data_IF_034159347520
#
_entry.id   IF_034159347520
#
_cell.length_a   1.000
_cell.length_b   1.000
_cell.length_c   1.000
_cell.angle_alpha   90.00
_cell.angle_beta   90.00
_cell.angle_gamma   90.00
#
_symmetry.space_group_name_H-M   'P 1'
#
loop_
_entity.id
_entity.type
_entity.pdbx_description
1 polymer ?
#
# COMPACT_ATOMS: atom_id res chain seq x y z
N UNK A 1 3.77 16.16 -11.97
CA UNK A 1 3.17 16.95 -12.74
C UNK A 1 3.76 18.37 -12.81
N UNK A 2 5.16 18.61 -13.66
CA UNK A 2 5.67 19.66 -13.30
C UNK A 2 5.04 20.99 -13.56
N UNK A 3 4.11 21.06 -14.86
CA UNK A 3 3.34 22.19 -15.03
C UNK A 3 2.54 22.81 -13.76
N UNK A 4 1.74 22.02 -12.90
CA UNK A 4 0.84 22.03 -11.82
C UNK A 4 2.23 22.75 -10.77
N UNK A 5 3.25 22.25 -10.60
CA UNK A 5 3.96 22.64 -9.69
C UNK A 5 4.19 24.03 -10.20
N UNK A 6 4.93 24.50 -11.23
CA UNK A 6 5.20 25.82 -11.37
C UNK A 6 4.20 26.56 -11.26
N UNK A 7 2.57 26.30 -12.13
CA UNK A 7 1.54 27.02 -11.95
C UNK A 7 1.41 27.58 -10.21
N UNK A 8 1.27 26.43 -9.52
CA UNK A 8 1.00 26.64 -7.87
C UNK A 8 1.83 28.07 -7.35
N UNK A 9 3.64 27.75 -7.78
CA UNK A 9 4.48 28.37 -7.78
C UNK A 9 4.27 30.02 -7.49
N UNK A 10 4.12 30.08 -8.67
CA UNK A 10 3.38 31.44 -9.41
C UNK A 10 2.33 31.97 -8.93
N UNK A 11 0.95 31.09 -8.51
CA UNK A 11 0.04 31.79 -7.98
C UNK A 11 0.20 31.97 -6.36
N UNK A 12 0.80 30.84 -6.12
CA UNK A 12 1.29 31.56 -4.21
C UNK A 12 2.13 32.96 -4.05
N UNK A 13 2.82 32.97 -5.50
CA UNK A 13 3.52 34.16 -5.17
C UNK A 13 2.41 35.24 -5.64
N UNK A 14 2.07 35.37 -6.66
CA UNK A 14 0.72 36.27 -6.62
C UNK A 14 -0.11 36.74 -5.14
N UNK A 15 -0.51 35.71 -5.06
CA UNK A 15 -1.26 35.56 -3.64
C UNK A 15 -0.41 36.44 -2.41
N UNK A 16 0.92 35.77 -1.93
CA UNK A 16 1.44 36.98 -0.81
C UNK A 16 2.52 38.44 -1.54
N UNK A 17 2.38 38.47 -2.55
CA UNK A 17 2.48 39.88 -3.04
C UNK A 17 1.29 40.78 -2.87
N UNK A 18 -0.14 40.07 -2.81
CA UNK A 18 -0.71 40.91 -2.79
C UNK A 18 -1.32 40.96 -1.43
N UNK A 19 -0.58 40.23 -0.35
CA UNK A 19 -0.77 40.37 0.99
C UNK A 19 0.09 41.08 1.40
N UNK A 20 1.35 41.60 0.70
CA UNK A 20 2.26 42.47 1.22
C UNK A 20 1.28 43.65 0.78
N UNK A 21 0.47 44.21 -0.01
CA UNK A 21 0.23 45.37 -0.60
C UNK A 21 -1.04 45.86 0.71
N UNK A 22 -1.17 45.01 1.23
CA UNK A 22 -2.64 45.61 1.91
C UNK A 22 -2.24 44.69 3.86
N UNK A 23 -1.56 44.74 4.28
CA UNK A 23 -1.36 44.10 5.60
C UNK A 23 0.27 44.82 5.91
N UNK A 24 -0.08 44.82 7.54
CA UNK A 24 1.31 45.10 7.85
C UNK A 24 2.16 44.21 8.19
N UNK A 25 3.80 44.83 7.81
CA UNK A 25 4.97 43.83 7.72
C UNK A 25 4.67 42.49 8.93
N UNK A 26 4.42 42.98 9.70
CA UNK A 26 4.45 41.62 10.73
C UNK A 26 3.46 40.65 10.42
N UNK A 27 2.34 41.10 10.56
CA UNK A 27 1.02 39.95 9.74
C UNK A 27 1.80 39.53 7.93
N UNK A 28 2.21 39.94 7.42
CA UNK A 28 2.53 39.95 5.93
C UNK A 28 3.84 38.37 6.36
N UNK A 29 4.20 38.46 7.06
CA UNK A 29 5.90 37.96 7.68
C UNK A 29 5.29 37.04 7.95
N UNK A 30 4.56 36.82 9.04
CA UNK A 30 3.31 35.97 9.76
C UNK A 30 3.10 34.67 8.78
N UNK A 31 2.05 35.33 8.08
CA UNK A 31 1.23 34.56 7.15
C UNK A 31 1.99 33.86 6.03
N UNK A 32 3.12 34.40 5.52
CA UNK A 32 4.40 34.23 4.58
C UNK A 32 5.05 32.84 4.85
N UNK A 33 5.41 33.49 6.06
CA UNK A 33 6.41 31.91 6.72
C UNK A 33 5.37 30.77 7.24
N UNK A 34 3.82 30.88 7.61
CA UNK A 34 3.19 29.97 7.81
C UNK A 34 2.61 28.84 7.00
N UNK A 35 2.20 29.96 5.48
CA UNK A 35 2.12 29.70 4.34
C UNK A 35 3.29 28.36 3.64
N UNK A 36 4.73 29.19 3.63
CA UNK A 36 5.80 27.91 3.15
C UNK A 36 6.05 27.07 4.37
N UNK A 37 5.71 26.77 5.71
CA UNK A 37 5.83 25.99 6.79
C UNK A 37 4.95 24.76 5.89
N UNK A 38 3.35 25.17 6.05
CA UNK A 38 2.45 24.34 5.44
C UNK A 38 3.17 23.79 3.75
N UNK A 39 3.34 24.29 3.01
CA UNK A 39 3.80 23.88 1.35
C UNK A 39 5.35 22.57 2.07
N UNK A 40 6.08 23.04 3.09
CA UNK A 40 7.03 22.25 2.92
C UNK A 40 7.21 20.63 3.91
N UNK A 41 5.87 21.00 4.72
CA UNK A 41 5.59 19.84 5.53
C UNK A 41 5.02 18.35 4.40
N UNK A 42 4.81 18.61 3.63
CA UNK A 42 4.01 17.32 2.32
C UNK A 42 5.51 16.93 1.79
N UNK A 43 6.41 17.94 1.16
CA UNK A 43 7.34 17.04 0.63
C UNK A 43 8.27 16.33 1.63
N UNK A 44 8.68 16.96 2.68
CA UNK A 44 9.71 16.78 4.08
C UNK A 44 8.82 15.24 4.41
N UNK A 45 7.75 15.05 4.75
CA UNK A 45 7.15 14.02 5.28
C UNK A 45 7.43 12.66 3.53
N UNK A 46 6.90 13.04 2.59
CA UNK A 46 7.45 12.29 1.61
C UNK A 46 8.71 11.73 1.41
N UNK A 47 9.64 12.68 1.88
CA UNK A 47 10.99 12.52 1.61
C UNK A 47 11.63 11.07 2.24
N UNK A 48 10.57 10.65 3.39
CA UNK A 48 11.05 9.82 4.36
C UNK A 48 10.66 8.05 3.77
N UNK A 49 9.80 8.10 2.99
CA UNK A 49 9.82 7.03 1.97
C UNK A 49 11.03 6.16 1.36
N UNK A 50 11.84 7.77 0.68
CA UNK A 50 13.46 6.83 0.54
C UNK A 50 14.37 6.73 1.44
N UNK A 51 14.25 6.76 2.79
CA UNK A 51 14.80 6.33 4.07
C UNK A 51 14.47 5.06 4.34
N UNK A 52 13.78 4.56 4.08
CA UNK A 52 13.25 2.95 4.44
C UNK A 52 13.04 2.20 3.32
N UNK A 53 13.18 0.62 4.15
CA UNK A 53 12.71 -0.29 2.80
C UNK A 53 11.39 -0.36 2.07
N UNK A 54 11.29 -0.28 0.62
CA UNK A 54 9.86 -0.48 0.35
C UNK A 54 9.10 -1.31 0.83
N UNK A 55 7.61 -1.65 1.09
CA UNK A 55 7.06 -2.68 1.75
C UNK A 55 6.87 -3.70 1.10
N UNK A 56 7.37 -4.16 0.15
CA UNK A 56 7.50 -5.40 -0.22
C UNK A 56 8.58 -5.79 0.00
N UNK A 57 9.92 -4.94 -0.21
CA UNK A 57 11.23 -5.66 0.29
C UNK A 57 11.28 -5.68 2.18
N UNK A 58 10.24 -5.46 2.59
CA UNK A 58 10.41 -5.79 4.37
C UNK A 58 9.38 -6.87 4.53
N UNK A 59 8.11 -6.90 4.08
CA UNK A 59 7.54 -8.24 4.00
C UNK A 59 8.56 -9.14 3.47
N UNK A 60 9.02 -9.21 2.37
CA UNK A 60 10.14 -10.45 1.98
C UNK A 60 11.05 -10.52 3.43
N UNK A 61 11.62 -9.73 3.29
CA UNK A 61 12.22 -9.98 5.18
C UNK A 61 12.06 -10.75 5.90
N UNK A 62 10.66 -10.09 6.37
CA UNK A 62 9.68 -11.19 7.39
C UNK A 62 9.50 -12.25 6.94
N UNK A 63 8.83 -12.77 5.70
CA UNK A 63 8.97 -14.22 5.33
C UNK A 63 9.92 -14.74 4.80
N UNK A 64 10.70 -14.44 4.77
CA UNK A 64 12.05 -14.90 5.25
C UNK A 64 12.10 -14.84 6.60
N UNK A 65 12.23 -14.83 7.46
CA UNK A 65 12.68 -14.87 8.83
C UNK A 65 11.40 -15.40 9.60
N UNK A 66 9.66 -15.79 9.29
CA UNK A 66 8.95 -15.85 10.03
C UNK A 66 7.92 -17.16 9.58
N UNK A 67 8.28 -17.26 8.18
CA UNK A 67 7.33 -18.28 7.03
C UNK A 67 8.06 -19.16 6.75
N UNK A 68 8.02 -20.59 7.46
CA UNK A 68 8.58 -21.99 7.33
C UNK A 68 8.82 -22.61 5.53
N UNK A 69 10.16 -23.31 5.59
CA UNK A 69 10.19 -23.30 4.04
C UNK A 69 9.04 -24.50 4.06
N UNK A 70 8.80 -24.83 2.49
CA UNK A 70 7.78 -25.63 1.89
C UNK A 70 6.49 -25.32 2.25
N UNK A 71 5.89 -23.90 2.75
CA UNK A 71 4.89 -23.53 2.84
C UNK A 71 3.99 -23.00 1.44
N UNK A 72 2.77 -23.23 1.72
CA UNK A 72 2.15 -22.88 0.30
C UNK A 72 1.77 -21.42 0.28
N UNK A 73 1.86 -20.76 -0.33
CA UNK A 73 1.91 -19.18 -0.33
C UNK A 73 1.49 -18.89 -1.73
N UNK A 74 0.16 -18.45 -1.30
CA UNK A 74 -1.10 -17.34 -2.46
C UNK A 74 -0.47 -15.86 -2.80
N UNK A 75 -0.29 -15.86 -4.15
CA UNK A 75 -0.11 -14.63 -4.51
C UNK A 75 -1.16 -13.64 -5.55
N UNK A 76 -1.60 -12.57 -5.83
CA UNK A 76 -2.18 -12.02 -6.63
C UNK A 76 -1.89 -12.08 -8.12
N UNK A 77 -2.33 -12.61 -9.12
CA UNK A 77 -2.16 -12.68 -10.02
C UNK A 77 -2.49 -10.68 -10.99
N UNK A 78 -1.16 -10.31 -11.40
CA UNK A 78 -1.35 -8.73 -11.89
C UNK A 78 -0.73 -7.91 -10.73
N UNK A 79 -0.54 -8.65 -9.58
CA UNK A 79 0.52 -8.18 -8.19
C UNK A 79 1.53 -8.39 -8.35
N UNK A 80 2.42 -7.61 -7.67
CA UNK A 80 3.74 -8.30 -7.11
C UNK A 80 4.03 -9.70 -6.54
N UNK A 81 4.41 -11.19 -6.99
CA UNK A 81 4.53 -12.00 -5.96
C UNK A 81 5.76 -11.94 -5.18
N UNK A 82 5.39 -12.24 -3.45
CA UNK A 82 6.26 -12.58 -2.61
C UNK A 82 6.24 -13.74 -2.01
N UNK A 83 7.61 -13.98 -1.67
CA UNK A 83 8.57 -12.68 -1.39
C UNK A 83 9.73 -12.03 -2.39
N UNK A 84 10.15 -11.14 -2.24
CA UNK A 84 11.52 -10.76 -3.45
C UNK A 84 12.96 -11.51 -3.00
N UNK A 85 13.85 -11.60 -3.95
CA UNK A 85 15.05 -11.86 -3.82
C UNK A 85 15.62 -10.79 -3.07
N UNK A 86 15.40 -10.44 -1.98
CA UNK A 86 16.52 -9.54 -1.24
C UNK A 86 17.21 -9.79 0.05
N UNK A 87 17.29 -11.45 0.22
CA UNK A 87 18.28 -12.05 0.86
C UNK A 87 18.67 -12.97 0.34
N UNK A 88 19.84 -13.76 0.44
CA UNK A 88 20.64 -14.55 -0.42
C UNK A 88 20.05 -15.99 -1.35
N UNK A 89 19.82 -16.14 -2.17
CA UNK A 89 18.85 -16.31 -3.13
C UNK A 89 19.10 -18.01 -3.38
N UNK A 90 20.24 -18.68 -2.27
CA UNK A 90 20.49 -20.20 -2.23
C UNK A 90 19.86 -20.77 -1.21
N UNK A 91 18.79 -20.68 -0.54
CA UNK A 91 18.33 -21.20 0.86
C UNK A 91 17.00 -21.46 0.80
N UNK A 92 15.68 -21.47 -0.11
CA UNK A 92 14.53 -20.74 0.28
C UNK A 92 13.89 -21.31 -0.84
N UNK A 93 13.23 -22.76 -1.01
CA UNK A 93 11.76 -22.96 -2.01
C UNK A 93 10.74 -23.01 -1.70
N UNK A 94 9.96 -21.90 -1.69
CA UNK A 94 8.21 -21.55 -1.48
C UNK A 94 7.39 -21.92 -2.59
N UNK A 95 6.78 -22.51 -2.39
CA UNK A 95 5.25 -22.70 -3.32
C UNK A 95 5.07 -21.60 -3.76
N UNK A 96 4.61 -21.17 -4.73
CA UNK A 96 3.91 -19.87 -4.81
C UNK A 96 3.28 -20.30 -6.21
N UNK A 97 2.22 -19.70 -5.72
CA UNK A 97 0.87 -20.13 -6.70
C UNK A 97 -0.06 -19.14 -7.01
N UNK A 98 0.08 -18.39 -7.88
CA UNK A 98 -0.84 -17.05 -8.45
C UNK A 98 -2.43 -17.27 -8.23
N UNK A 99 -3.17 -16.78 -7.53
CA UNK A 99 -4.40 -16.51 -7.77
C UNK A 99 -4.93 -15.29 -8.59
N UNK A 100 -6.01 -15.64 -9.76
CA UNK A 100 -6.53 -15.27 -10.66
C UNK A 100 -7.53 -14.93 -10.36
N UNK A 101 -7.56 -13.74 -9.62
CA UNK A 101 -8.86 -12.76 -9.29
C UNK A 101 -9.05 -11.54 -9.85
N UNK A 102 -8.76 -11.80 -10.69
CA UNK A 102 -9.40 -10.39 -12.20
C UNK A 102 -9.95 -11.29 -12.98
N UNK A 103 -9.97 -12.54 -13.17
CA UNK A 103 -11.05 -13.26 -14.28
C UNK A 103 -12.28 -13.40 -13.57
N UNK A 104 -13.17 -13.47 -14.48
CA UNK A 104 -14.58 -12.85 -14.32
C UNK A 104 -15.03 -14.01 -13.90
N UNK A 105 -15.93 -13.44 -12.79
CA UNK A 105 -16.55 -14.38 -11.75
C UNK A 105 -17.30 -15.70 -12.29
N UNK A 106 -17.22 -17.06 -11.87
CA UNK A 106 -17.80 -18.13 -12.77
C UNK A 106 -17.36 -19.33 -11.32
N UNK A 107 -18.53 -20.32 -11.39
CA UNK A 107 -17.98 -21.40 -10.43
C UNK A 107 -17.06 -22.42 -10.65
N UNK A 108 -16.31 -22.02 -11.96
CA UNK A 108 -15.10 -22.69 -12.26
C UNK A 108 -13.83 -22.19 -11.79
N UNK A 109 -13.71 -20.81 -12.09
CA UNK A 109 -12.92 -19.96 -11.32
C UNK A 109 -12.71 -19.96 -9.65
N UNK A 110 -14.36 -19.94 -9.01
CA UNK A 110 -13.94 -20.57 -7.56
C UNK A 110 -13.71 -21.97 -7.21
N UNK A 111 -13.94 -23.13 -8.34
CA UNK A 111 -13.82 -23.96 -7.68
C UNK A 111 -12.05 -24.36 -7.67
N UNK A 112 -11.27 -23.85 -8.87
CA UNK A 112 -9.83 -23.77 -8.63
C UNK A 112 -9.00 -22.80 -7.96
N UNK A 113 -9.88 -21.58 -7.13
CA UNK A 113 -9.55 -20.37 -6.36
C UNK A 113 -9.56 -21.28 -4.82
N UNK A 114 -10.82 -21.89 -4.94
CA UNK A 114 -11.09 -22.85 -3.12
C UNK A 114 -9.95 -24.03 -3.32
N UNK A 115 -9.49 -24.36 -4.05
CA UNK A 115 -8.72 -25.78 -3.82
C UNK A 115 -7.38 -25.29 -3.68
N UNK A 116 -7.04 -24.04 -4.65
CA UNK A 116 -5.23 -23.50 -4.22
C UNK A 116 -6.13 -22.72 -2.87
N UNK A 117 -7.03 -22.40 -2.01
CA UNK A 117 -7.40 -21.92 -0.56
C UNK A 117 -7.12 -22.84 0.36
N UNK A 118 -7.76 -23.98 -0.28
CA UNK A 118 -7.41 -25.36 0.50
C UNK A 118 -6.50 -25.52 0.63
N UNK A 119 -5.28 -25.71 -0.05
CA UNK A 119 -4.19 -25.73 -0.24
C UNK A 119 -2.94 -24.89 0.46
N UNK A 120 -3.42 -23.72 0.71
CA UNK A 120 -2.66 -22.85 0.98
C UNK A 120 -2.18 -22.47 2.78
N UNK A 121 -0.54 -22.30 2.97
CA UNK A 121 -0.96 -21.90 4.12
C UNK A 121 -0.74 -20.40 4.56
N UNK A 122 -0.60 -19.67 3.75
CA UNK A 122 -0.46 -18.14 3.18
C UNK A 122 -1.03 -18.04 2.40
N UNK A 123 -1.66 -16.14 2.40
CA UNK A 123 -2.30 -15.76 1.34
C UNK A 123 -1.90 -14.01 1.54
N UNK A 124 -0.93 -13.34 0.25
CA UNK A 124 -0.40 -12.48 0.27
C UNK A 124 -0.70 -11.92 -0.89
N UNK A 125 -1.52 -10.47 -0.30
CA UNK A 125 -1.78 -9.24 -0.79
C UNK A 125 -0.85 -8.33 -0.77
N UNK A 126 0.18 -7.78 -2.04
CA UNK A 126 0.88 -7.65 -1.94
C UNK A 126 0.81 -5.63 -2.21
N UNK A 127 -0.32 -5.63 -2.58
CA UNK A 127 -0.73 -3.37 -3.08
C UNK A 127 -2.20 -3.91 -2.96
N UNK A 128 -2.91 -2.92 -3.06
CA UNK A 128 -4.49 -2.42 -2.83
C UNK A 128 -4.94 -3.04 -4.61
N UNK A 129 -4.28 -3.12 -5.61
CA UNK A 129 -4.58 -3.38 -6.79
C UNK A 129 -6.01 -3.97 -7.08
N UNK A 130 -5.64 -5.51 -6.20
CA UNK A 130 -6.73 -6.35 -6.40
C UNK A 130 -8.18 -6.24 -5.36
N UNK A 131 -7.89 -5.80 -4.05
CA UNK A 131 -9.15 -5.52 -3.61
C UNK A 131 -9.61 -4.31 -3.67
N UNK A 132 -8.86 -2.97 -4.08
CA UNK A 132 -9.47 -1.36 -4.33
C UNK A 132 -10.14 -1.43 -5.62
N UNK A 133 -9.70 -2.17 -6.62
CA UNK A 133 -10.54 -2.05 -8.06
C UNK A 133 -11.57 -3.35 -7.99
N UNK A 134 -11.40 -4.43 -7.42
CA UNK A 134 -12.36 -5.28 -7.40
C UNK A 134 -13.51 -5.03 -6.47
N UNK A 135 -13.53 -4.26 -5.31
CA UNK A 135 -14.18 -4.00 -4.15
C UNK A 135 -15.10 -2.66 -4.84
N UNK A 136 -14.73 -1.44 -5.72
CA UNK A 136 -15.81 -0.92 -6.50
C UNK A 136 -16.68 -1.61 -7.38
N UNK A 137 -15.54 -2.53 -7.91
CA UNK A 137 -16.49 -3.06 -9.19
C UNK A 137 -17.58 -4.06 -9.11
N UNK A 138 -18.35 -4.22 -7.63
CA UNK A 138 -18.91 -5.40 -6.55
C UNK A 138 -20.25 -5.79 -7.79
N UNK A 139 -20.42 -5.30 -8.71
CA UNK A 139 -21.70 -5.71 -9.52
C UNK A 139 -21.42 -6.37 -10.96
N UNK A 140 -19.56 -6.03 -11.12
CA UNK A 140 -18.75 -7.11 -12.12
C UNK A 140 -18.07 -8.29 -11.57
N UNK A 141 -18.03 -8.21 -10.09
CA UNK A 141 -17.27 -8.84 -9.48
C UNK A 141 -17.81 -9.86 -8.20
N UNK A 142 -19.15 -10.02 -8.10
CA UNK A 142 -19.25 -9.84 -6.42
C UNK A 142 -18.97 -11.31 -5.82
N UNK A 143 -19.05 -12.00 -6.11
CA UNK A 143 -17.99 -13.14 -5.80
C UNK A 143 -16.64 -13.16 -4.97
N UNK A 144 -16.13 -12.20 -5.72
CA UNK A 144 -14.39 -11.64 -5.46
C UNK A 144 -14.48 -10.45 -4.50
N UNK A 145 -15.72 -9.65 -4.65
CA UNK A 145 -15.45 -8.47 -3.52
C UNK A 145 -16.02 -9.29 -2.30
N UNK A 146 -17.20 -10.49 -2.04
CA UNK A 146 -17.42 -11.02 -1.31
C UNK A 146 -16.26 -11.54 -0.28
N UNK A 147 -15.20 -12.50 -1.23
CA UNK A 147 -14.05 -13.03 -0.65
C UNK A 147 -13.48 -12.00 -0.06
N UNK A 148 -13.10 -10.84 -0.56
CA UNK A 148 -11.85 -9.77 -0.15
C UNK A 148 -12.65 -9.48 1.06
N UNK A 149 -14.15 -9.09 1.20
CA UNK A 149 -14.84 -8.91 2.72
C UNK A 149 -14.34 -9.78 3.72
N UNK A 150 -14.71 -11.19 3.28
CA UNK A 150 -14.45 -12.05 4.27
C UNK A 150 -13.12 -12.59 4.58
N UNK A 151 -11.96 -12.24 3.73
CA UNK A 151 -10.48 -11.88 4.19
C UNK A 151 -10.76 -10.98 4.93
N UNK A 152 -10.83 -9.57 4.69
CA UNK A 152 -10.53 -9.03 6.05
C UNK A 152 -11.25 -8.79 7.32
N UNK A 153 -12.61 -9.15 7.20
CA UNK A 153 -13.21 -9.92 8.35
C UNK A 153 -12.69 -10.95 9.35
N UNK A 154 -11.69 -12.03 8.39
CA UNK A 154 -11.02 -12.88 8.91
C UNK A 154 -12.15 -14.02 9.05
N UNK A 155 -13.50 -14.43 8.38
CA UNK A 155 -14.52 -15.13 8.56
C UNK A 155 -14.22 -16.09 7.47
N UNK A 156 -13.14 -16.30 6.79
CA UNK A 156 -13.01 -17.43 5.58
C UNK A 156 -11.88 -18.63 5.93
N UNK A 157 -11.67 -18.31 7.10
CA UNK A 157 -9.97 -19.26 7.62
C UNK A 157 -8.72 -18.87 7.40
N UNK A 158 -8.46 -17.35 7.37
CA UNK A 158 -7.22 -16.74 7.36
C UNK A 158 -7.55 -15.20 8.31
N UNK A 159 -6.45 -14.88 8.80
CA UNK A 159 -6.40 -14.46 9.64
C UNK A 159 -4.88 -13.02 9.31
N UNK A 160 -5.24 -11.82 9.73
CA UNK A 160 -4.32 -11.43 9.28
C UNK A 160 -2.55 -11.37 10.35
N UNK A 161 -2.16 -11.76 9.81
CA UNK A 161 -0.75 -11.84 10.45
C UNK A 161 0.24 -11.07 10.27
N UNK A 162 0.28 -10.06 9.19
CA UNK A 162 1.18 -8.60 9.62
C UNK A 162 1.07 -7.91 8.30
N UNK A 163 1.04 -6.77 8.40
CA UNK A 163 0.71 -5.66 7.96
C UNK A 163 2.35 -4.76 7.34
N UNK A 164 2.73 -4.46 6.45
CA UNK A 164 3.64 -3.67 6.05
C UNK A 164 3.17 -2.48 5.94
N UNK A 165 3.60 -1.33 5.69
CA UNK A 165 3.07 0.33 4.90
C UNK A 165 4.55 0.91 5.29
N UNK A 166 4.83 1.74 4.10
CA UNK A 166 5.42 2.81 4.18
C UNK A 166 4.72 4.49 3.82
N UNK A 167 4.68 4.99 4.73
CA UNK A 167 3.54 6.10 4.70
C UNK A 167 4.62 7.23 4.73
N UNK A 168 4.71 8.45 4.08
CA UNK A 168 4.98 9.29 4.51
C UNK A 168 5.25 9.96 5.60
N UNK A 169 6.11 10.34 6.58
CA UNK A 169 6.52 10.62 7.81
C UNK A 169 7.39 11.78 8.12
N UNK A 170 7.36 12.11 9.34
CA UNK A 170 8.07 13.34 9.70
C UNK A 170 8.89 12.54 10.72
N UNK A 171 8.75 11.05 11.16
CA UNK A 171 9.41 10.41 12.16
C UNK A 171 10.84 10.68 12.23
N UNK A 172 11.78 10.35 11.08
CA UNK A 172 13.26 11.06 10.60
C UNK A 172 13.30 12.18 10.81
N UNK A 173 12.41 13.17 11.58
CA UNK A 173 13.09 14.43 12.25
C UNK A 173 12.78 14.95 13.36
N UNK A 174 12.11 13.33 14.10
CA UNK A 174 12.10 13.13 15.44
C UNK A 174 10.44 13.73 15.75
N UNK A 175 10.00 14.15 14.88
CA UNK A 175 8.61 14.25 14.84
C UNK A 175 7.53 13.42 14.76
N UNK A 176 6.61 12.83 15.70
CA UNK A 176 6.06 11.48 15.38
C UNK A 176 4.36 11.69 14.89
N UNK A 177 4.51 11.79 13.46
CA UNK A 177 3.56 11.38 12.72
C UNK A 177 4.03 11.42 11.21
N UNK A 178 2.63 10.33 11.17
CA UNK A 178 2.90 9.86 9.84
C UNK A 178 1.02 10.50 8.80
N UNK A 179 1.14 10.25 7.95
CA UNK A 179 0.55 10.80 6.72
C UNK A 179 0.16 9.41 5.95
N UNK A 180 -1.15 8.73 6.51
CA UNK A 180 -1.45 7.57 5.58
C UNK A 180 -2.42 7.91 4.23
N UNK A 181 -1.70 7.75 2.97
CA UNK A 181 -2.33 8.23 1.46
C UNK A 181 -2.35 6.88 1.03
N UNK A 182 -3.76 6.04 1.75
CA UNK A 182 -4.14 4.82 1.15
C UNK A 182 -5.34 5.47 0.03
N UNK A 183 -5.82 6.74 0.35
CA UNK A 183 -7.12 7.35 -0.73
C UNK A 183 -6.08 8.06 -1.69
N UNK A 184 -4.96 8.15 -1.87
CA UNK A 184 -4.08 8.53 -3.23
C UNK A 184 -4.74 7.80 -4.27
N UNK A 185 -4.06 7.96 -5.41
CA UNK A 185 -4.09 7.29 -6.45
C UNK A 185 -3.59 6.17 -6.75
N UNK A 186 -3.60 4.93 -8.02
CA UNK A 186 -3.02 3.77 -7.73
C UNK A 186 -1.70 3.73 -7.80
N UNK A 187 -0.99 4.98 -8.75
CA UNK A 187 0.17 5.05 -9.02
C UNK A 187 1.29 5.20 -7.40
N UNK A 188 0.57 5.47 -6.59
CA UNK A 188 1.11 6.06 -4.84
C UNK A 188 0.86 4.51 -4.60
N UNK A 189 -0.73 4.09 -4.21
CA UNK A 189 -1.10 3.09 -3.57
C UNK A 189 -0.50 1.57 -3.83
N UNK A 190 -0.30 1.24 -5.33
CA UNK A 190 0.32 0.13 -6.53
C UNK A 190 1.75 -0.12 -6.14
N UNK A 191 2.41 1.56 -6.71
CA UNK A 191 4.33 1.28 -6.99
C UNK A 191 4.74 2.18 -5.71
N UNK A 192 4.42 3.34 -5.38
CA UNK A 192 5.09 3.82 -4.36
C UNK A 192 5.24 3.37 -2.84
N UNK A 193 4.03 3.55 -2.38
CA UNK A 193 3.97 3.33 -0.88
C UNK A 193 2.61 2.00 -1.34
N UNK A 194 3.02 0.68 -1.39
CA UNK A 194 1.96 0.07 -1.56
C UNK A 194 1.73 -0.70 0.07
N UNK A 195 0.36 -0.94 0.08
CA UNK A 195 0.01 -1.69 1.96
C UNK A 195 -0.09 -3.38 1.32
N UNK A 196 0.96 -4.32 1.98
CA UNK A 196 1.19 -5.46 1.80
C UNK A 196 0.69 -5.85 3.32
N UNK A 197 -0.19 -6.52 2.60
CA UNK A 197 -1.19 -7.41 4.04
C UNK A 197 -0.78 -9.10 3.65
N UNK A 198 -0.36 -9.83 4.73
CA UNK A 198 0.18 -11.13 4.80
C UNK A 198 -1.20 -11.81 5.89
N UNK A 199 -1.52 -12.92 5.06
CA UNK A 199 -2.67 -13.91 5.81
C UNK A 199 -2.29 -15.08 6.10
N UNK A 200 -2.41 -15.63 7.29
CA UNK A 200 -2.01 -17.07 7.39
C UNK A 200 -3.34 -17.73 7.73
N UNK A 201 -3.42 -18.79 7.52
CA UNK A 201 -4.66 -19.94 7.27
C UNK A 201 -4.78 -20.30 8.70
N UNK A 202 -5.52 -20.18 9.37
CA UNK A 202 -5.91 -20.72 10.70
C UNK A 202 -6.31 -22.31 10.43
N UNK A 203 -4.98 -23.13 11.26
CA UNK A 203 -5.21 -24.59 11.47
C UNK A 203 -6.40 -25.49 12.48
N UNK A 204 -7.52 -24.39 12.76
CA UNK A 204 -8.61 -24.85 13.33
C UNK A 204 -9.79 -24.52 12.80
N UNK A 205 -10.44 -25.50 11.93
CA UNK A 205 -11.63 -26.02 11.20
C UNK A 205 -10.88 -27.38 10.39
#
# INVERSE_FOLDING_TARGET
YPFLAISAAVGLWFIIHQLKLHSNRLIYLFISSFIYLIIIVWPLAFMSIYTKDHSRVSASKWIYEKISYGSTILTEYWDDPLPLMVSDPRTRNYMGKEVHIFDPDSSDKWNIINEQLASADYYIMSSNRGWGSIGEASERYPTTSLFYKKMFEGTNGFMLAKEFTSYPSLRYLGIPIDFPDQWAEEAFTVYDHPQVLIFKKNKTQ
#
